data_IF_983913732632
#
_entry.id   IF_983913732632
#
_cell.length_a   1.000
_cell.length_b   1.000
_cell.length_c   1.000
_cell.angle_alpha   90.00
_cell.angle_beta   90.00
_cell.angle_gamma   90.00
#
_symmetry.space_group_name_H-M   'P 1'
#
loop_
_entity.id
_entity.type
_entity.pdbx_description
1 polymer ?
#
# COMPACT_ATOMS: atom_id res chain seq x y z
N UNK A 1 21.58 14.22 14.72
CA UNK A 1 22.13 13.51 15.12
C UNK A 1 22.73 12.67 14.40
N UNK A 2 23.98 12.93 13.96
CA UNK A 2 24.80 11.92 13.33
C UNK A 2 26.09 11.00 14.02
N UNK A 3 25.65 9.89 14.04
CA UNK A 3 26.69 8.71 15.05
C UNK A 3 27.72 8.52 13.49
N UNK A 4 29.17 8.95 13.54
CA UNK A 4 30.24 8.84 12.85
C UNK A 4 30.61 8.02 13.54
N UNK A 5 31.10 6.83 13.26
CA UNK A 5 31.65 5.72 14.29
C UNK A 5 32.96 5.10 12.72
N UNK A 6 34.25 6.27 12.69
CA UNK A 6 34.67 6.19 11.67
C UNK A 6 35.54 4.64 11.78
N UNK A 7 35.84 3.40 10.62
CA UNK A 7 36.59 2.88 10.07
C UNK A 7 36.35 1.89 8.97
N UNK A 8 36.96 2.84 7.44
CA UNK A 8 36.77 2.20 6.74
C UNK A 8 37.05 0.63 6.36
N UNK A 9 37.41 -0.31 7.15
CA UNK A 9 37.85 -0.89 6.54
C UNK A 9 37.14 -2.43 7.32
N UNK A 10 35.73 -2.53 7.91
CA UNK A 10 35.17 -3.22 8.47
C UNK A 10 33.87 -3.67 7.62
N UNK A 11 33.19 -5.39 8.46
CA UNK A 11 32.78 -5.68 7.29
C UNK A 11 31.32 -4.55 7.18
N UNK A 12 31.00 -4.15 5.89
CA UNK A 12 30.37 -3.17 5.54
C UNK A 12 29.05 -2.80 6.46
N UNK A 13 28.94 -1.64 6.76
CA UNK A 13 28.28 -0.96 7.89
C UNK A 13 26.87 -0.57 7.14
N UNK A 14 26.25 -1.46 7.66
CA UNK A 14 24.34 -1.24 7.11
C UNK A 14 24.27 0.60 7.13
N UNK A 15 24.37 1.52 6.10
CA UNK A 15 23.92 2.90 6.76
C UNK A 15 22.34 2.56 6.16
N UNK A 16 21.41 2.47 7.32
CA UNK A 16 19.84 2.67 6.89
C UNK A 16 19.96 4.37 6.97
N UNK A 17 18.80 5.09 6.16
CA UNK A 17 18.70 6.08 5.92
C UNK A 17 16.84 5.78 6.06
N UNK A 18 16.54 6.58 7.69
CA UNK A 18 15.36 6.93 7.81
C UNK A 18 14.47 7.66 6.87
N UNK A 19 14.81 8.60 6.68
CA UNK A 19 13.98 9.43 5.91
C UNK A 19 13.33 8.91 4.97
N UNK A 20 14.55 8.20 4.18
CA UNK A 20 14.35 7.46 2.38
C UNK A 20 13.31 6.48 3.07
N UNK A 21 13.42 6.01 4.43
CA UNK A 21 12.28 4.82 4.44
C UNK A 21 11.04 5.16 4.58
N UNK A 22 10.73 6.64 5.23
CA UNK A 22 9.43 7.00 5.44
C UNK A 22 9.07 7.37 4.04
N UNK A 23 10.07 8.27 3.36
CA UNK A 23 9.55 8.87 1.88
C UNK A 23 9.18 7.83 0.93
N UNK A 24 9.85 6.65 0.85
CA UNK A 24 9.38 5.20 0.23
C UNK A 24 8.17 4.82 1.05
N UNK A 25 7.95 4.39 2.13
CA UNK A 25 6.54 4.17 2.83
C UNK A 25 5.26 5.22 2.28
N UNK A 26 5.85 6.42 2.15
CA UNK A 26 4.50 7.64 1.79
C UNK A 26 4.06 7.19 0.26
N UNK A 27 5.12 6.96 -0.60
CA UNK A 27 4.76 6.98 -1.99
C UNK A 27 4.39 5.43 -1.98
N UNK A 28 4.18 4.47 -1.25
CA UNK A 28 3.30 3.12 -1.51
C UNK A 28 1.80 3.54 -0.69
N UNK A 29 1.65 4.40 0.28
CA UNK A 29 0.36 4.85 0.39
C UNK A 29 -0.56 5.52 -0.47
N UNK A 30 0.65 6.05 -0.76
CA UNK A 30 -0.03 7.10 -2.17
C UNK A 30 -0.31 6.11 -3.08
N UNK A 31 0.00 5.55 -3.07
CA UNK A 31 -0.08 4.57 -4.59
C UNK A 31 -1.35 3.38 -4.41
N UNK A 32 -1.40 2.84 -3.07
CA UNK A 32 -2.21 2.62 -2.25
C UNK A 32 -3.68 2.61 -2.34
N UNK A 33 -3.95 4.18 -1.83
CA UNK A 33 -4.99 5.01 -1.76
C UNK A 33 -5.23 5.04 -2.99
N UNK A 34 -4.66 5.93 -4.14
CA UNK A 34 -4.63 5.88 -5.52
C UNK A 34 -5.92 4.69 -6.33
N UNK A 35 -5.01 3.40 -5.76
CA UNK A 35 -5.57 2.55 -6.42
C UNK A 35 -6.40 1.83 -6.10
N UNK A 36 -7.20 1.72 -4.43
CA UNK A 36 -8.06 1.09 -3.91
C UNK A 36 -9.12 2.54 -3.95
N UNK A 37 -9.25 3.50 -4.59
CA UNK A 37 -10.06 4.97 -4.68
C UNK A 37 -10.48 4.51 -6.05
N UNK A 38 -9.47 4.43 -7.18
CA UNK A 38 -10.21 4.03 -8.49
C UNK A 38 -10.66 2.48 -8.73
N UNK A 39 -10.64 1.62 -7.68
CA UNK A 39 -11.63 0.34 -7.57
C UNK A 39 -12.92 0.75 -7.23
N UNK A 40 -12.55 1.48 -6.30
CA UNK A 40 -13.64 1.83 -5.56
C UNK A 40 -14.59 2.60 -6.84
N UNK A 41 -14.26 3.25 -7.37
CA UNK A 41 -14.95 4.26 -8.29
C UNK A 41 -15.62 4.07 -9.71
N UNK A 42 -14.81 3.02 -9.88
CA UNK A 42 -14.85 2.25 -11.62
C UNK A 42 -14.99 1.02 -11.59
N UNK A 43 -14.67 0.12 -10.24
CA UNK A 43 -15.30 -1.48 -10.04
C UNK A 43 -16.26 -2.21 -10.52
N UNK A 44 -17.53 -0.97 -10.08
CA UNK A 44 -18.77 -1.54 -10.32
C UNK A 44 -19.25 -1.15 -11.76
N UNK A 45 -18.58 -0.26 -12.59
CA UNK A 45 -18.63 0.04 -14.07
C UNK A 45 -18.15 -1.12 -14.90
N UNK A 46 -17.16 -2.09 -14.13
CA UNK A 46 -15.99 -2.99 -14.88
C UNK A 46 -17.01 -4.37 -14.75
N UNK A 47 -17.31 -4.58 -13.56
CA UNK A 47 -18.00 -6.15 -12.91
C UNK A 47 -19.65 -5.69 -14.09
N UNK A 48 -20.06 -4.53 -13.86
CA UNK A 48 -21.40 -4.81 -14.45
C UNK A 48 -21.84 -4.04 -15.81
N UNK A 49 -21.05 -4.23 -17.05
CA UNK A 49 -21.90 -4.05 -18.82
C UNK A 49 -22.86 -4.63 -18.62
N UNK A 50 -23.58 -2.99 -19.10
CA UNK A 50 -24.86 -3.25 -19.77
C UNK A 50 -24.85 -3.47 -21.50
N UNK A 51 -26.24 -3.82 -21.65
CA UNK A 51 -26.08 -4.96 -22.56
C UNK A 51 -26.47 -3.86 -23.93
N UNK A 52 -25.31 -4.27 -24.61
CA UNK A 52 -25.55 -3.03 -26.27
C UNK A 52 -26.81 -3.75 -26.97
N UNK A 53 -27.48 -4.94 -26.36
CA UNK A 53 -28.19 -5.73 -27.56
C UNK A 53 -28.75 -7.12 -26.95
N UNK A 54 -30.07 -7.48 -27.19
CA UNK A 54 -31.13 -8.81 -27.34
C UNK A 54 -30.46 -9.65 -27.72
N UNK A 55 -29.65 -10.12 -28.94
CA UNK A 55 -28.97 -10.46 -29.61
C UNK A 55 -27.76 -11.87 -29.35
N UNK A 56 -27.57 -13.33 -29.41
CA UNK A 56 -27.00 -14.21 -28.53
C UNK A 56 -25.25 -12.99 -28.64
N UNK A 57 -25.11 -12.97 -29.49
CA UNK A 57 -23.53 -12.53 -29.75
C UNK A 57 -23.06 -11.09 -28.73
N UNK A 58 -23.89 -10.06 -28.92
CA UNK A 58 -24.03 -8.97 -27.35
C UNK A 58 -23.88 -10.04 -26.35
N UNK A 59 -24.88 -11.26 -26.04
CA UNK A 59 -25.03 -11.36 -24.52
C UNK A 59 -23.90 -12.07 -24.02
N UNK A 60 -23.33 -13.10 -25.12
CA UNK A 60 -21.50 -13.72 -24.64
C UNK A 60 -20.34 -12.90 -24.60
N UNK A 61 -20.62 -11.87 -25.44
CA UNK A 61 -19.40 -10.66 -25.32
C UNK A 61 -19.95 -9.95 -23.69
N UNK A 62 -20.99 -9.91 -23.22
CA UNK A 62 -21.13 -8.88 -22.10
C UNK A 62 -20.71 -9.78 -21.01
N UNK A 63 -20.94 -11.61 -21.12
CA UNK A 63 -20.81 -12.20 -20.02
C UNK A 63 -19.13 -12.28 -19.93
N UNK A 64 -18.76 -12.21 -21.31
CA UNK A 64 -16.94 -12.44 -21.11
C UNK A 64 -16.65 -10.71 -20.33
N UNK A 65 -17.15 -9.69 -20.91
CA UNK A 65 -16.64 -8.25 -20.52
C UNK A 65 -16.79 -8.36 -19.30
N UNK A 66 -17.75 -8.77 -18.49
CA UNK A 66 -18.00 -8.88 -16.72
C UNK A 66 -17.54 -9.73 -16.40
N UNK A 67 -16.94 -10.93 -16.23
CA UNK A 67 -16.04 -11.76 -16.00
C UNK A 67 -14.59 -11.02 -16.07
N UNK A 68 -13.83 -10.61 -16.78
CA UNK A 68 -12.98 -10.17 -17.28
C UNK A 68 -12.83 -9.00 -16.50
N UNK A 69 -13.63 -7.86 -16.61
CA UNK A 69 -14.08 -6.91 -15.50
C UNK A 69 -13.88 -6.79 -13.39
N UNK A 70 -14.52 -8.19 -13.96
CA UNK A 70 -14.41 -8.59 -12.06
C UNK A 70 -13.50 -9.32 -12.01
N UNK A 71 -12.60 -9.93 -12.60
CA UNK A 71 -11.45 -10.53 -12.93
C UNK A 71 -10.52 -8.90 -12.46
N UNK A 72 -10.19 -8.29 -13.10
CA UNK A 72 -9.57 -7.15 -13.29
C UNK A 72 -9.65 -6.18 -11.62
N UNK A 73 -10.99 -6.43 -11.37
CA UNK A 73 -11.53 -5.00 -9.96
C UNK A 73 -10.98 -5.92 -8.89
N UNK A 74 -11.01 -7.61 -9.12
CA UNK A 74 -9.88 -8.29 -7.73
C UNK A 74 -8.76 -8.52 -7.42
N UNK A 75 -8.33 -8.16 -9.00
CA UNK A 75 -6.69 -8.26 -8.84
C UNK A 75 -6.50 -7.15 -8.17
N UNK A 76 -6.80 -6.14 -8.78
CA UNK A 76 -6.49 -4.57 -8.21
C UNK A 76 -6.74 -4.63 -7.00
N UNK A 77 -7.90 -5.38 -6.04
CA UNK A 77 -7.86 -5.34 -5.08
C UNK A 77 -7.12 -5.61 -3.97
N UNK A 78 -6.41 -7.19 -4.51
CA UNK A 78 -5.68 -7.88 -4.74
C UNK A 78 -4.33 -7.12 -4.45
N UNK A 79 -3.80 -6.07 -5.26
CA UNK A 79 -2.71 -5.36 -5.52
C UNK A 79 -2.51 -4.41 -4.21
N UNK A 80 -3.62 -3.54 -4.13
CA UNK A 80 -4.00 -2.68 -2.89
C UNK A 80 -3.61 -3.08 -1.29
N UNK A 81 -3.90 -4.73 -0.91
CA UNK A 81 -3.84 -5.40 0.08
C UNK A 81 -2.40 -6.08 0.23
N UNK A 82 -1.52 -6.21 -0.70
CA UNK A 82 -0.36 -6.38 -0.81
C UNK A 82 0.53 -5.07 -0.60
N UNK A 83 0.20 -3.73 -1.13
CA UNK A 83 0.66 -2.72 -0.66
C UNK A 83 0.86 -2.60 1.18
N UNK A 84 -0.56 -2.92 1.44
CA UNK A 84 -1.03 -2.58 3.19
C UNK A 84 0.48 -3.58 3.74
N UNK A 85 0.80 -4.79 3.21
CA UNK A 85 1.40 -5.30 4.35
C UNK A 85 2.72 -4.94 3.73
N UNK A 86 3.28 -4.59 2.68
CA UNK A 86 4.46 -3.48 2.81
C UNK A 86 4.51 -2.54 3.51
N UNK A 87 3.68 -1.63 4.03
CA UNK A 87 3.46 -0.22 4.31
C UNK A 87 3.79 -0.78 5.94
N UNK A 88 2.85 -1.90 6.53
CA UNK A 88 3.02 -2.30 7.98
C UNK A 88 4.88 -2.95 8.12
N UNK A 89 5.31 -3.90 6.96
CA UNK A 89 6.35 -3.73 7.33
C UNK A 89 7.97 -2.55 7.39
N UNK A 90 7.30 -1.87 6.65
CA UNK A 90 7.93 -0.81 6.59
C UNK A 90 7.77 0.29 8.04
N UNK A 91 7.12 0.22 8.27
CA UNK A 91 6.64 0.87 9.93
C UNK A 91 7.25 -0.23 10.71
N UNK A 92 7.03 -1.34 11.25
CA UNK A 92 7.84 -2.45 12.03
C UNK A 92 9.21 -2.12 11.40
N UNK A 93 9.71 -1.88 10.57
CA UNK A 93 11.31 -1.44 10.25
C UNK A 93 11.56 0.28 11.32
N UNK A 94 10.67 1.30 10.80
CA UNK A 94 11.08 2.25 11.33
C UNK A 94 11.12 2.16 12.98
N UNK A 95 10.06 1.50 13.36
CA UNK A 95 9.93 1.18 15.12
C UNK A 95 11.28 0.92 15.39
N UNK A 96 11.58 -0.26 14.58
CA UNK A 96 13.21 -0.98 15.15
C UNK A 96 14.11 -0.09 15.05
N UNK A 97 14.23 1.03 14.03
CA UNK A 97 15.19 2.01 14.19
C UNK A 97 14.53 3.42 14.97
N UNK A 98 13.97 3.55 15.65
CA UNK A 98 13.40 4.83 16.69
C UNK A 98 12.70 5.95 16.26
N UNK A 99 12.42 5.78 14.60
CA UNK A 99 12.19 6.78 13.96
C UNK A 99 10.75 6.95 14.00
N UNK A 100 9.58 6.30 14.88
CA UNK A 100 8.50 6.77 15.01
C UNK A 100 8.28 6.15 16.28
N UNK A 101 8.54 7.24 17.60
CA UNK A 101 7.55 7.33 18.79
C UNK A 101 6.36 7.05 18.65
N UNK A 102 5.91 5.84 19.41
CA UNK A 102 4.82 5.25 19.32
C UNK A 102 4.17 6.35 20.33
N UNK A 103 3.04 6.84 19.53
CA UNK A 103 2.50 7.84 20.62
C UNK A 103 1.91 7.14 21.81
N UNK A 104 2.09 5.83 22.38
CA UNK A 104 2.26 5.39 23.41
C UNK A 104 3.00 6.15 24.37
N UNK A 105 4.23 6.21 23.93
CA UNK A 105 5.38 7.25 24.80
C UNK A 105 4.59 9.10 25.23
N UNK A 106 3.58 9.54 24.33
CA UNK A 106 2.94 10.41 24.80
C UNK A 106 1.73 9.84 26.27
N UNK A 107 1.29 9.05 25.74
CA UNK A 107 0.47 8.66 27.12
C UNK A 107 0.99 8.22 28.35
N UNK A 108 2.14 7.64 28.41
CA UNK A 108 2.91 7.27 29.26
C UNK A 108 3.75 8.39 30.03
N UNK A 109 3.93 9.49 29.41
CA UNK A 109 5.00 10.45 29.93
C UNK A 109 3.33 12.07 30.93
N UNK A 110 2.52 11.37 30.32
CA UNK A 110 0.80 12.02 30.99
C UNK A 110 0.72 11.06 32.50
N UNK A 111 1.53 10.34 33.15
CA UNK A 111 0.70 9.82 34.37
C UNK A 111 -0.63 10.39 35.14
N UNK A 112 -0.77 10.29 36.17
CA UNK A 112 -1.87 10.80 37.06
C UNK A 112 -1.08 11.58 37.64
N UNK A 113 -1.65 12.91 37.95
CA UNK A 113 -0.92 13.80 38.90
C UNK A 113 -1.02 13.18 40.47
#
# INVERSE_FOLDING_TARGET
MFIDTGDLDGPERMVVDPDKLLQLKQGIEEERDRVAEWILRHGRQLAEVESPGGDPCSRDAIAIVSENGGIATAKGAAYAARLDIVIDKMRESALAYGLIEETAAATFRQGPA
#
